data_IF_867216372742
#
_entry.id   IF_867216372742
#
_cell.length_a   1.000
_cell.length_b   1.000
_cell.length_c   1.000
_cell.angle_alpha   90.00
_cell.angle_beta   90.00
_cell.angle_gamma   90.00
#
_symmetry.space_group_name_H-M   'P 1'
#
loop_
_entity.id
_entity.type
_entity.pdbx_description
1 polymer ?
#
# COMPACT_ATOMS: atom_id res chain seq x y z
N UNK A 1 -17.76 17.78 21.38
CA UNK A 1 -16.99 17.55 20.97
C UNK A 1 -15.28 17.07 21.87
N UNK A 2 -14.65 15.89 20.94
CA UNK A 2 -13.86 15.53 21.73
C UNK A 2 -12.13 15.92 21.12
N UNK A 3 -11.97 16.57 19.66
CA UNK A 3 -11.06 17.50 18.95
C UNK A 3 -11.62 18.42 19.07
N UNK A 4 -10.87 19.93 18.60
CA UNK A 4 -10.50 21.06 18.10
C UNK A 4 -10.14 21.50 16.87
N UNK A 5 -10.09 22.44 16.02
CA UNK A 5 -9.98 22.95 15.34
C UNK A 5 -8.16 23.03 15.06
N UNK A 6 -7.69 22.44 14.24
CA UNK A 6 -5.83 22.33 13.77
C UNK A 6 -5.47 21.14 14.61
N UNK A 7 -6.45 20.34 15.30
CA UNK A 7 -5.97 19.11 16.05
C UNK A 7 -5.75 17.74 14.77
N UNK A 8 -5.19 16.75 14.93
CA UNK A 8 -4.94 16.29 13.82
C UNK A 8 -5.97 14.54 14.12
N UNK A 9 -6.31 13.91 13.67
CA UNK A 9 -7.01 12.78 13.27
C UNK A 9 -6.90 11.85 12.46
N UNK A 10 -6.50 10.44 13.25
CA UNK A 10 -6.22 9.44 12.38
C UNK A 10 -7.30 8.41 12.12
N UNK A 11 -7.51 8.26 10.64
CA UNK A 11 -8.16 7.16 10.74
C UNK A 11 -7.17 5.78 9.68
N UNK A 12 -7.02 4.51 10.01
CA UNK A 12 -6.45 3.85 9.64
C UNK A 12 -7.10 2.72 9.15
N UNK A 13 -8.65 2.63 8.91
CA UNK A 13 -9.17 2.39 8.55
C UNK A 13 -10.29 3.17 7.43
N UNK A 14 -9.62 3.70 6.89
CA UNK A 14 -10.05 4.78 6.20
C UNK A 14 -11.65 4.97 5.23
N UNK A 15 -11.37 3.31 4.88
CA UNK A 15 -12.67 2.94 3.67
C UNK A 15 -12.79 4.42 2.55
N UNK A 16 -14.18 4.95 2.36
CA UNK A 16 -14.40 5.82 1.54
C UNK A 16 -14.25 6.96 2.06
N UNK A 17 -13.14 6.92 3.41
CA UNK A 17 -12.94 8.58 3.67
C UNK A 17 -13.84 9.33 4.28
N UNK A 18 -14.78 8.79 4.90
CA UNK A 18 -15.50 9.61 6.14
C UNK A 18 -15.11 10.18 6.86
N UNK A 19 -14.44 10.34 7.29
CA UNK A 19 -13.43 10.82 9.14
C UNK A 19 -12.69 11.92 8.19
N UNK A 20 -11.84 11.44 7.38
CA UNK A 20 -11.06 12.69 6.57
C UNK A 20 -11.93 13.63 6.19
N UNK A 21 -13.02 13.57 5.49
CA UNK A 21 -13.78 14.38 4.78
C UNK A 21 -14.65 15.53 6.08
N UNK A 22 -15.14 14.83 7.09
CA UNK A 22 -15.63 15.41 8.07
C UNK A 22 -14.25 16.59 8.72
N UNK A 23 -13.12 15.80 9.01
CA UNK A 23 -12.47 16.45 9.62
C UNK A 23 -11.87 17.55 8.60
N UNK A 24 -11.83 17.58 7.71
CA UNK A 24 -11.32 18.67 6.71
C UNK A 24 -12.34 19.43 6.45
N UNK A 25 -13.65 19.34 6.08
CA UNK A 25 -14.39 20.23 6.96
C UNK A 25 -14.56 20.81 8.12
N UNK A 26 -14.18 20.78 8.67
CA UNK A 26 -14.38 21.60 10.34
C UNK A 26 -13.04 21.98 10.85
N UNK A 27 -11.96 21.97 9.59
CA UNK A 27 -10.84 22.26 9.81
C UNK A 27 -9.68 22.02 10.67
N UNK A 28 -9.80 20.77 10.73
CA UNK A 28 -8.99 19.80 11.46
C UNK A 28 -7.75 19.43 10.75
N UNK A 29 -6.30 18.52 10.89
CA UNK A 29 -5.84 17.88 10.49
C UNK A 29 -6.13 16.19 10.08
N UNK A 30 -6.10 15.97 8.87
CA UNK A 30 -6.00 14.15 9.50
C UNK A 30 -4.59 13.24 8.91
N UNK A 31 -4.81 12.35 8.84
CA UNK A 31 -3.93 11.34 8.61
C UNK A 31 -5.16 10.21 8.16
N UNK A 32 -5.28 9.76 6.68
CA UNK A 32 -5.92 8.13 6.78
C UNK A 32 -5.19 7.31 6.07
N UNK A 33 -5.11 6.07 6.17
CA UNK A 33 -4.78 4.60 5.49
C UNK A 33 -5.70 4.29 4.93
N UNK A 34 -5.83 3.66 4.16
CA UNK A 34 -6.80 2.90 3.32
C UNK A 34 -5.53 1.57 2.60
N UNK A 35 -6.05 0.62 2.27
CA UNK A 35 -5.06 -0.46 1.63
C UNK A 35 -5.92 -1.25 0.45
N UNK A 36 -7.83 -0.54 0.07
CA UNK A 36 -8.53 -1.72 -0.70
C UNK A 36 -8.61 -0.55 -1.69
N UNK A 37 -8.88 -1.09 -2.79
CA UNK A 37 -9.03 0.18 -3.77
C UNK A 37 -10.95 -0.56 -3.81
N UNK A 38 -11.37 0.89 -3.98
CA UNK A 38 -13.06 1.00 -3.46
C UNK A 38 -13.47 1.40 -5.20
N UNK A 39 -12.47 1.80 -6.41
CA UNK A 39 -13.02 2.75 -7.63
C UNK A 39 -13.86 4.11 -7.32
N UNK A 40 -14.63 4.41 -7.89
CA UNK A 40 -15.29 5.52 -7.81
C UNK A 40 -15.87 6.38 -6.49
N UNK A 41 -16.07 5.12 -5.08
CA UNK A 41 -16.13 5.42 -3.80
C UNK A 41 -14.97 5.19 -3.32
N UNK A 42 -13.63 5.18 -3.65
CA UNK A 42 -12.44 5.60 -3.00
C UNK A 42 -12.31 6.76 -2.14
N UNK A 43 -11.53 6.93 -1.40
CA UNK A 43 -11.08 8.14 -0.47
C UNK A 43 -10.77 9.20 -1.14
N UNK A 44 -9.78 8.91 -1.92
CA UNK A 44 -9.14 9.94 -2.79
C UNK A 44 -10.14 10.75 -3.60
N UNK A 45 -11.26 10.06 -4.57
CA UNK A 45 -12.05 10.29 -5.27
C UNK A 45 -13.23 11.42 -4.37
N UNK A 46 -13.40 11.03 -3.10
CA UNK A 46 -14.37 11.43 -1.95
C UNK A 46 -13.53 13.13 -1.78
N UNK A 47 -11.79 12.97 -1.60
CA UNK A 47 -11.71 13.96 -0.69
C UNK A 47 -11.73 15.11 -2.07
N UNK A 48 -11.29 14.38 -3.17
CA UNK A 48 -10.92 15.67 -4.30
C UNK A 48 -12.68 16.20 -4.68
N UNK A 49 -13.64 15.86 -4.31
CA UNK A 49 -14.89 16.32 -4.23
C UNK A 49 -14.93 17.30 -2.96
N UNK A 50 -14.80 16.64 -1.65
CA UNK A 50 -14.81 17.61 -0.95
C UNK A 50 -13.72 19.03 -0.97
N UNK A 51 -12.59 19.09 -1.31
CA UNK A 51 -11.95 20.33 -1.87
C UNK A 51 -12.47 20.99 -2.76
N UNK A 52 -13.53 20.67 -3.56
CA UNK A 52 -13.88 20.81 -4.67
C UNK A 52 -15.26 21.38 -4.60
N UNK A 53 -15.79 21.09 -3.08
CA UNK A 53 -17.01 21.98 -2.34
C UNK A 53 -18.61 20.94 -2.06
N UNK A 54 -17.70 20.10 -2.25
CA UNK A 54 -18.61 18.83 -1.67
C UNK A 54 -19.84 19.35 -1.17
N UNK A 55 -21.55 19.40 -1.87
CA UNK A 55 -22.34 19.84 -1.00
C UNK A 55 -23.30 18.65 0.10
N UNK A 56 -22.47 17.50 0.31
CA UNK A 56 -23.55 15.68 1.16
C UNK A 56 -22.62 16.14 2.56
N UNK A 57 -23.64 15.79 3.48
CA UNK A 57 -22.95 15.88 4.95
C UNK A 57 -23.46 16.58 5.99
N UNK A 58 -22.41 16.82 6.60
CA UNK A 58 -22.29 18.09 7.17
C UNK A 58 -22.23 19.54 7.01
N UNK A 59 -22.16 19.66 5.42
CA UNK A 59 -21.52 20.52 4.11
C UNK A 59 -22.39 22.32 4.28
N UNK A 60 -23.70 21.64 4.58
CA UNK A 60 -25.12 23.01 5.05
C UNK A 60 -24.96 23.33 5.65
N UNK A 61 -25.30 22.71 6.93
CA UNK A 61 -24.98 23.10 8.31
C UNK A 61 -23.51 23.81 8.42
N UNK A 62 -22.29 23.79 8.02
CA UNK A 62 -21.13 24.52 8.28
C UNK A 62 -21.22 25.52 7.07
N UNK A 63 -21.82 25.80 5.83
CA UNK A 63 -21.63 26.50 5.02
C UNK A 63 -20.26 26.33 4.03
N UNK A 64 -20.27 25.27 3.85
CA UNK A 64 -18.65 24.28 3.07
C UNK A 64 -18.46 24.64 1.44
N UNK A 65 -17.83 25.67 1.75
CA UNK A 65 -17.70 26.45 -0.05
C UNK A 65 -16.57 25.20 -0.62
N UNK A 66 -15.92 24.77 -0.10
CA UNK A 66 -14.20 23.81 -0.92
C UNK A 66 -12.87 24.32 -0.25
N UNK A 67 -11.78 24.26 -0.90
CA UNK A 67 -10.35 24.85 -0.45
C UNK A 67 -9.84 23.87 0.18
N UNK A 68 -8.49 24.26 1.09
CA UNK A 68 -7.73 23.01 1.18
C UNK A 68 -6.91 21.84 0.38
N UNK A 69 -6.17 21.04 1.39
CA UNK A 69 -5.57 20.41 0.39
C UNK A 69 -5.26 19.11 0.91
N UNK A 70 -4.70 17.91 0.29
CA UNK A 70 -4.10 16.27 1.30
C UNK A 70 -2.96 16.48 0.00
N UNK A 71 -2.23 15.69 0.87
CA UNK A 71 -0.80 15.30 0.38
C UNK A 71 -1.46 13.53 0.22
N UNK A 72 -1.27 13.00 -0.93
CA UNK A 72 -1.33 11.19 -1.09
C UNK A 72 0.26 10.34 -1.45
N UNK A 73 0.24 9.57 -0.68
CA UNK A 73 1.78 8.70 -0.82
C UNK A 73 1.12 7.52 -0.84
N UNK A 74 1.77 6.52 -1.71
CA UNK A 74 1.97 4.73 -1.46
C UNK A 74 3.51 4.47 -0.97
N UNK A 75 2.94 3.17 -0.22
CA UNK A 75 4.70 2.98 -0.06
C UNK A 75 4.80 2.20 -1.18
N UNK A 76 6.13 2.63 -1.41
CA UNK A 76 7.62 1.41 -2.15
C UNK A 76 7.57 0.56 -1.80
N UNK A 77 6.26 -0.65 -3.12
CA UNK A 77 6.38 -1.67 -3.17
C UNK A 77 7.75 -2.71 -3.12
N UNK A 78 7.86 -3.58 -2.19
CA UNK A 78 8.86 -4.96 -2.24
C UNK A 78 8.30 -6.07 -2.90
N UNK A 79 8.27 -6.84 -1.56
CA UNK A 79 7.13 -8.49 -1.81
C UNK A 79 5.82 -8.34 -2.30
N UNK A 80 5.42 -6.95 -2.05
CA UNK A 80 3.64 -6.43 -2.70
C UNK A 80 3.46 -6.91 -4.40
N UNK A 81 5.00 -6.56 -4.96
CA UNK A 81 4.82 -6.66 -6.32
C UNK A 81 5.17 -7.93 -6.92
N UNK A 82 5.53 -9.00 -5.85
CA UNK A 82 5.24 -10.15 -6.09
C UNK A 82 4.01 -10.76 -6.02
N UNK A 83 3.07 -10.58 -4.89
CA UNK A 83 1.64 -11.14 -4.49
C UNK A 83 0.60 -10.64 -5.65
N UNK A 84 1.19 -9.07 -6.28
CA UNK A 84 0.06 -8.62 -7.38
C UNK A 84 0.36 -9.41 -8.83
N UNK A 85 1.80 -10.11 -8.98
CA UNK A 85 2.34 -10.54 -9.98
C UNK A 85 1.61 -12.16 -9.82
N UNK A 86 1.55 -12.72 -8.88
CA UNK A 86 1.11 -14.19 -8.33
C UNK A 86 -0.48 -14.07 -8.54
N UNK A 87 -1.26 -13.15 -8.09
CA UNK A 87 -2.39 -12.96 -8.03
C UNK A 87 -3.17 -13.00 -9.21
N UNK A 88 -2.29 -11.84 -10.32
CA UNK A 88 -2.47 -11.72 -11.96
C UNK A 88 -2.25 -12.79 -12.97
N UNK A 89 -1.26 -14.12 -12.09
CA UNK A 89 -0.86 -15.25 -12.82
C UNK A 89 -2.69 -16.08 -13.42
N UNK A 90 -2.43 -16.54 -14.68
CA UNK A 90 -3.22 -17.01 -15.44
C UNK A 90 -3.14 -18.49 -15.46
N UNK A 91 -1.87 -18.86 -15.50
CA UNK A 91 -1.30 -20.14 -15.31
C UNK A 91 0.05 -20.28 -14.70
N UNK A 92 0.66 -22.06 -14.62
CA UNK A 92 1.47 -22.54 -13.84
C UNK A 92 2.68 -22.10 -14.60
N UNK A 93 2.94 -21.77 -16.09
CA UNK A 93 3.86 -20.75 -16.34
C UNK A 93 4.28 -19.94 -16.04
N UNK A 94 3.29 -19.07 -15.90
CA UNK A 94 3.58 -17.53 -15.55
C UNK A 94 4.49 -17.40 -13.72
N UNK A 95 3.27 -18.68 -13.38
CA UNK A 95 3.73 -18.88 -11.55
C UNK A 95 5.11 -19.25 -11.62
N UNK A 96 5.91 -19.71 -12.37
CA UNK A 96 6.98 -21.26 -12.39
C UNK A 96 8.25 -19.71 -13.06
N UNK A 97 7.81 -18.41 -13.83
CA UNK A 97 8.45 -17.63 -14.29
C UNK A 97 8.86 -16.67 -13.12
N UNK A 98 7.31 -16.12 -12.27
CA UNK A 98 7.32 -15.68 -11.08
C UNK A 98 8.63 -16.43 -9.47
N UNK A 99 8.39 -17.59 -9.78
CA UNK A 99 9.40 -17.97 -8.43
C UNK A 99 10.57 -18.07 -8.57
N UNK A 100 11.69 -18.20 -10.22
CA UNK A 100 12.50 -18.07 -10.54
C UNK A 100 12.84 -16.84 -10.85
N UNK A 101 11.79 -15.71 -10.36
CA UNK A 101 12.62 -14.22 -9.98
C UNK A 101 12.88 -14.00 -8.43
N UNK A 102 11.67 -14.87 -8.09
CA UNK A 102 11.73 -14.79 -6.49
C UNK A 102 13.01 -14.95 -6.05
N UNK A 103 13.58 -16.45 -6.53
CA UNK A 103 14.72 -16.69 -6.19
C UNK A 103 15.43 -15.80 -5.87
N UNK A 104 15.86 -14.88 -7.33
CA UNK A 104 16.79 -13.91 -7.66
C UNK A 104 16.99 -12.99 -6.51
N UNK A 105 15.96 -12.35 -6.62
CA UNK A 105 15.22 -10.93 -6.31
C UNK A 105 14.51 -10.84 -5.22
N UNK A 106 13.82 -11.62 -4.59
CA UNK A 106 12.97 -11.51 -3.24
C UNK A 106 13.78 -12.34 -2.27
N UNK A 107 13.36 -10.98 -1.30
CA UNK A 107 13.23 -11.60 0.45
C UNK A 107 12.54 -12.89 0.98
N UNK A 108 12.84 -13.72 0.38
CA UNK A 108 11.92 -15.05 0.83
C UNK A 108 12.20 -14.92 2.19
N UNK A 109 10.96 -15.88 3.18
CA UNK A 109 11.32 -16.13 4.62
C UNK A 109 12.21 -17.06 4.55
N UNK A 110 13.01 -16.60 6.08
CA UNK A 110 14.63 -17.39 6.43
C UNK A 110 14.00 -18.68 6.09
N UNK A 111 13.45 -19.12 6.70
CA UNK A 111 13.06 -20.72 6.83
C UNK A 111 12.67 -21.60 5.54
N UNK A 112 12.81 -20.67 3.97
CA UNK A 112 12.76 -21.37 3.22
C UNK A 112 13.82 -21.92 2.48
N UNK A 113 14.02 -23.29 2.12
CA UNK A 113 14.84 -24.05 1.76
C UNK A 113 14.52 -23.95 0.13
N UNK A 114 15.00 -23.31 -0.29
CA UNK A 114 15.15 -23.24 -1.70
C UNK A 114 15.32 -24.54 -2.60
N UNK A 115 16.43 -25.08 -2.25
CA UNK A 115 16.75 -26.02 -2.83
C UNK A 115 15.64 -27.93 -2.48
N UNK A 116 14.92 -27.48 -1.80
CA UNK A 116 13.49 -28.79 -1.29
C UNK A 116 12.42 -27.82 -2.11
N UNK A 117 12.41 -26.89 -2.25
CA UNK A 117 11.30 -26.90 -3.15
C UNK A 117 11.32 -26.50 -4.57
N UNK A 118 12.66 -26.79 -4.89
CA UNK A 118 12.80 -26.96 -6.50
C UNK A 118 12.94 -28.40 -6.58
N UNK A 119 12.86 -29.41 -5.71
CA UNK A 119 13.36 -31.19 -5.44
C UNK A 119 12.02 -31.33 -5.78
N UNK A 120 10.41 -30.40 -5.07
CA UNK A 120 9.23 -30.66 -5.66
C UNK A 120 8.97 -29.94 -6.02
N UNK A 121 9.07 -29.50 -7.28
CA UNK A 121 8.44 -29.01 -8.27
C UNK A 121 7.53 -29.64 -8.84
N UNK A 122 7.68 -30.72 -9.10
CA UNK A 122 6.72 -31.55 -9.79
C UNK A 122 5.43 -31.85 -8.77
N UNK A 123 5.30 -31.91 -8.21
CA UNK A 123 4.47 -31.63 -6.39
C UNK A 123 3.55 -30.23 -6.82
N UNK A 124 4.90 -29.55 -6.80
CA UNK A 124 3.88 -28.09 -7.05
C UNK A 124 3.19 -27.86 -8.47
N UNK A 125 3.30 -28.30 -9.63
CA UNK A 125 2.92 -28.35 -11.09
C UNK A 125 1.35 -29.41 -10.72
N UNK A 126 1.39 -30.54 -9.76
CA UNK A 126 0.76 -30.78 -10.01
C UNK A 126 -0.91 -30.09 -8.90
N UNK A 127 -0.70 -29.57 -8.25
CA UNK A 127 -1.37 -28.44 -7.04
C UNK A 127 -2.47 -27.66 -8.40
N UNK A 128 -3.59 -27.51 -7.64
CA UNK A 128 -4.35 -26.49 -8.52
C UNK A 128 -4.00 -24.99 -8.82
N UNK A 129 -4.34 -24.12 -9.62
CA UNK A 129 -3.80 -22.89 -10.06
C UNK A 129 -3.84 -21.74 -8.80
N UNK A 130 -4.72 -21.83 -7.66
CA UNK A 130 -5.71 -21.55 -6.52
C UNK A 130 -4.32 -21.79 -5.50
N UNK A 131 -4.13 -23.04 -5.28
CA UNK A 131 -2.91 -23.63 -4.46
C UNK A 131 -1.76 -23.51 -4.66
N UNK A 132 -0.82 -23.03 -6.13
CA UNK A 132 0.27 -22.70 -6.42
C UNK A 132 0.03 -21.80 -5.99
N UNK A 133 -0.65 -20.76 -5.92
CA UNK A 133 -1.07 -19.14 -6.00
C UNK A 133 -0.44 -18.81 -4.58
N UNK A 134 -1.43 -19.67 -3.22
CA UNK A 134 -1.24 -19.67 -2.07
C UNK A 134 -0.10 -19.61 -1.69
N UNK A 135 0.72 -21.41 -2.06
CA UNK A 135 1.80 -21.73 -1.71
C UNK A 135 3.19 -20.51 -2.06
N UNK A 136 3.11 -19.89 -3.70
CA UNK A 136 4.23 -18.92 -3.65
C UNK A 136 4.01 -17.62 -2.97
N UNK A 137 2.90 -17.41 -2.57
CA UNK A 137 2.47 -15.74 -1.33
C UNK A 137 3.11 -16.59 -0.37
N UNK A 138 2.82 -17.90 0.33
CA UNK A 138 3.33 -18.11 1.39
C UNK A 138 4.94 -18.03 2.01
N UNK A 139 5.44 -18.14 0.30
CA UNK A 139 7.25 -18.45 0.51
C UNK A 139 7.53 -16.55 1.03
N UNK A 140 6.81 -15.18 0.52
CA UNK A 140 7.73 -14.47 0.88
C UNK A 140 7.34 -13.78 2.07
N UNK A 141 8.57 -13.46 2.63
CA UNK A 141 8.44 -12.38 3.88
C UNK A 141 7.51 -11.76 4.00
N UNK A 142 6.34 -11.70 4.89
CA UNK A 142 5.27 -10.35 5.02
C UNK A 142 6.16 -9.16 6.09
N UNK A 143 6.97 -9.20 6.59
CA UNK A 143 7.41 -8.52 7.03
C UNK A 143 8.52 -7.36 6.10
N UNK A 144 8.37 -8.07 4.48
CA UNK A 144 9.34 -7.10 3.29
C UNK A 144 8.57 -7.00 2.57
N UNK A 145 6.66 -7.03 2.96
CA UNK A 145 5.95 -5.89 1.53
C UNK A 145 7.03 -5.30 1.06
N UNK A 146 6.89 -3.84 1.45
CA UNK A 146 7.16 -2.52 1.79
C UNK A 146 9.03 -2.58 1.75
N UNK A 147 9.46 -1.57 0.75
CA UNK A 147 10.69 -1.23 1.27
C UNK A 147 11.15 -0.38 2.83
N UNK A 148 12.05 -0.79 3.58
CA UNK A 148 11.75 -0.34 4.40
C UNK A 148 13.10 0.56 5.10
N UNK A 149 12.70 1.77 5.68
CA UNK A 149 13.40 3.03 5.83
C UNK A 149 14.69 2.86 5.63
N UNK A 150 15.21 1.92 6.59
CA UNK A 150 16.70 1.28 6.43
C UNK A 150 17.44 1.09 5.46
N UNK A 151 16.57 0.87 4.69
CA UNK A 151 17.22 0.38 2.90
C UNK A 151 16.87 1.07 2.09
N UNK A 152 16.48 2.51 2.59
CA UNK A 152 16.66 3.73 1.69
C UNK A 152 17.41 3.46 0.67
N UNK A 153 19.03 3.73 0.84
CA UNK A 153 20.02 3.80 -0.04
C UNK A 153 20.96 3.13 -0.34
N UNK A 154 19.96 1.27 -0.11
CA UNK A 154 20.43 -0.18 -0.60
C UNK A 154 20.14 -0.12 -2.46
N UNK A 155 21.45 -0.16 -2.87
CA UNK A 155 21.14 -0.02 -4.28
C UNK A 155 19.98 -1.23 -5.35
N UNK A 156 19.70 -2.69 -4.56
CA UNK A 156 18.34 -3.38 -4.49
C UNK A 156 17.30 -3.42 -4.74
N UNK A 157 17.28 -1.93 -4.50
CA UNK A 157 15.61 -1.55 -3.97
C UNK A 157 15.22 -0.31 -5.49
N UNK A 158 16.43 0.14 -5.55
CA UNK A 158 16.07 1.05 -6.71
C UNK A 158 15.43 2.50 -6.45
N UNK A 159 15.58 3.15 -5.30
CA UNK A 159 14.83 4.23 -4.69
C UNK A 159 15.64 5.16 -5.57
N UNK A 160 14.42 6.20 -5.97
CA UNK A 160 14.97 7.76 -7.00
C UNK A 160 15.53 8.46 -5.90
N UNK A 161 15.55 9.33 -6.39
CA UNK A 161 16.34 10.46 -5.88
C UNK A 161 14.78 11.85 -5.12
N UNK A 162 14.01 11.33 -5.39
CA UNK A 162 12.47 11.91 -5.12
C UNK A 162 11.87 11.28 -4.61
N UNK A 163 12.02 9.95 -4.31
CA UNK A 163 11.39 9.03 -2.89
C UNK A 163 12.05 9.11 -2.01
N UNK A 164 13.58 9.23 -2.13
CA UNK A 164 14.61 9.31 -0.96
C UNK A 164 14.22 10.65 -0.40
N UNK A 165 13.87 11.76 -1.49
CA UNK A 165 14.32 13.35 -0.81
C UNK A 165 12.55 13.46 0.43
N UNK A 166 11.32 12.39 -0.59
CA UNK A 166 10.07 12.59 0.33
C UNK A 166 10.59 11.66 1.74
N UNK A 167 10.39 10.51 1.54
CA UNK A 167 10.99 10.15 2.90
C UNK A 167 11.56 10.65 3.56
N UNK A 168 12.82 11.21 3.51
CA UNK A 168 13.26 11.93 4.19
C UNK A 168 13.07 13.33 4.97
N UNK A 169 12.21 13.69 4.07
CA UNK A 169 10.88 15.22 4.38
C UNK A 169 10.36 15.06 5.58
N UNK A 170 9.69 13.85 5.25
CA UNK A 170 8.44 13.29 6.03
C UNK A 170 9.24 12.52 7.08
N UNK A 171 10.14 11.96 7.38
CA UNK A 171 10.55 11.75 8.90
C UNK A 171 11.51 12.66 9.09
N UNK A 172 11.91 13.56 8.71
CA UNK A 172 12.78 14.46 9.27
C UNK A 172 13.97 14.38 9.60
N UNK A 173 14.52 13.18 8.94
CA UNK A 173 15.76 12.56 8.90
C UNK A 173 17.11 13.86 8.41
N UNK A 174 17.63 14.05 10.02
CA UNK A 174 18.76 15.02 9.62
C UNK A 174 19.62 14.74 8.94
N UNK A 175 20.40 15.29 7.73
CA UNK A 175 21.47 15.32 6.66
C UNK A 175 22.64 14.79 7.74
#
# INVERSE_FOLDING_TARGET
>A
MTTNKKDIVLDYHLGSGTTCAVAHKLGRQYIGLEQLDYGENDSIERLKKVINGDATGISKPINWQGGGSFVYLELKKYNQSFIEQIEEAKDTKKLLKIWEQMKAKSFLNYNVDIKKQDEHLDEFKALSLAEQKQHLCELLDKNQLYVNLSSLNDADFACTKEEKKVTKDFYQIKK
#
